data_IF_395972639598
#
_entry.id   IF_395972639598
#
_cell.length_a   1.000
_cell.length_b   1.000
_cell.length_c   1.000
_cell.angle_alpha   90.00
_cell.angle_beta   90.00
_cell.angle_gamma   90.00
#
_symmetry.space_group_name_H-M   'P 1'
#
loop_
_entity.id
_entity.type
_entity.pdbx_description
1 polymer ?
#
# COMPACT_ATOMS: atom_id res chain seq x y z
N UNK A 1 -1.41 2.21 38.97
CA UNK A 1 -0.90 0.90 38.26
C UNK A 1 -2.47 0.21 37.77
N UNK A 2 -3.57 0.83 38.34
CA UNK A 2 -4.19 -0.39 37.18
C UNK A 2 -4.46 0.18 35.35
N UNK A 3 -4.23 1.14 35.08
CA UNK A 3 -4.27 1.83 34.03
C UNK A 3 -3.24 1.26 32.95
N UNK A 4 -2.13 0.48 33.31
CA UNK A 4 -1.03 0.31 32.32
C UNK A 4 -1.53 -1.35 32.13
N UNK A 5 -2.16 -2.14 32.73
CA UNK A 5 -2.46 -3.42 32.68
C UNK A 5 -3.89 -3.66 31.59
N UNK A 6 -4.57 -2.60 31.83
CA UNK A 6 -5.47 -2.81 30.79
C UNK A 6 -5.50 -2.26 29.24
N UNK A 7 -4.19 -1.33 29.31
CA UNK A 7 -3.84 -1.62 27.78
C UNK A 7 -2.78 -2.63 26.88
N UNK A 8 -2.31 -3.06 27.85
CA UNK A 8 -1.14 -4.29 27.78
C UNK A 8 -2.14 -5.48 27.17
N UNK A 9 -3.47 -5.40 27.85
CA UNK A 9 -3.93 -6.55 27.61
C UNK A 9 -5.05 -6.18 26.27
N UNK A 10 -5.25 -5.31 26.16
CA UNK A 10 -6.20 -4.82 24.65
C UNK A 10 -4.95 -5.06 23.62
N UNK A 11 -3.58 -4.77 23.76
CA UNK A 11 -2.85 -5.03 22.90
C UNK A 11 -2.69 -6.34 21.93
N UNK A 12 -2.37 -7.34 22.94
CA UNK A 12 -2.54 -8.97 22.98
C UNK A 12 -3.32 -9.19 22.39
N UNK A 13 -4.99 -8.84 22.16
CA UNK A 13 -5.96 -9.40 22.24
C UNK A 13 -6.30 -8.49 20.08
N UNK A 14 -5.78 -7.74 20.16
CA UNK A 14 -5.75 -6.72 18.88
C UNK A 14 -4.70 -8.15 17.76
N UNK A 15 -3.75 -8.34 18.25
CA UNK A 15 -2.07 -9.40 18.12
C UNK A 15 -2.89 -10.39 17.32
N UNK A 16 -4.14 -11.25 18.18
CA UNK A 16 -4.69 -12.53 18.04
C UNK A 16 -5.41 -12.99 16.85
N UNK A 17 -6.51 -11.25 16.82
CA UNK A 17 -7.22 -11.35 15.84
C UNK A 17 -6.54 -11.18 14.75
N UNK A 18 -5.76 -10.33 14.39
CA UNK A 18 -5.51 -10.04 13.40
C UNK A 18 -4.65 -11.52 12.61
N UNK A 19 -4.25 -12.10 13.16
CA UNK A 19 -3.57 -14.03 12.60
C UNK A 19 -4.14 -14.56 11.89
N UNK A 20 -5.37 -14.73 12.42
CA UNK A 20 -6.78 -15.51 11.96
C UNK A 20 -7.67 -14.95 10.79
N UNK A 21 -7.36 -13.53 10.56
CA UNK A 21 -8.37 -12.85 9.76
C UNK A 21 -7.28 -13.16 8.43
N UNK A 22 -6.21 -13.28 7.86
CA UNK A 22 -5.35 -13.48 7.10
C UNK A 22 -5.17 -14.07 6.12
N UNK A 23 -5.89 -15.95 6.07
CA UNK A 23 -5.94 -16.35 5.28
C UNK A 23 -7.15 -16.66 4.51
N UNK A 24 -8.83 -16.22 5.09
CA UNK A 24 -9.81 -16.26 4.71
C UNK A 24 -9.92 -14.95 3.49
N UNK A 25 -9.12 -13.68 3.36
CA UNK A 25 -9.07 -12.62 2.76
C UNK A 25 -8.54 -12.57 1.23
N UNK A 26 -7.79 -13.36 0.89
CA UNK A 26 -6.93 -13.73 -0.43
C UNK A 26 -7.98 -13.97 -1.20
N UNK A 27 -8.87 -14.05 -1.57
CA UNK A 27 -9.90 -14.57 -2.62
C UNK A 27 -10.30 -13.77 -3.19
N UNK A 28 -10.81 -12.66 -2.79
CA UNK A 28 -12.17 -11.63 -3.46
C UNK A 28 -11.69 -10.35 -4.27
N UNK A 29 -10.99 -10.29 -4.45
CA UNK A 29 -10.56 -9.07 -5.61
C UNK A 29 -10.63 -9.46 -7.14
N UNK A 30 -11.34 -8.83 -7.78
CA UNK A 30 -11.96 -9.40 -9.36
C UNK A 30 -11.74 -8.72 -10.21
N UNK A 31 -10.52 -8.03 -10.81
CA UNK A 31 -10.37 -7.75 -12.15
C UNK A 31 -10.36 -6.01 -12.51
N UNK A 32 -9.08 -5.22 -12.40
CA UNK A 32 -8.47 -4.17 -12.83
C UNK A 32 -7.45 -4.37 -13.57
N UNK A 33 -6.62 -3.73 -14.30
CA UNK A 33 -5.90 -4.44 -15.51
C UNK A 33 -4.26 -3.99 -14.31
N UNK A 34 -4.14 -3.53 -13.21
CA UNK A 34 -3.08 -3.37 -12.83
C UNK A 34 -2.74 -4.38 -11.67
N UNK A 35 -1.41 -5.03 -11.94
CA UNK A 35 -0.51 -5.83 -11.09
C UNK A 35 0.42 -5.06 -10.21
N UNK A 36 -0.22 -5.66 -8.77
CA UNK A 36 0.99 -5.14 -7.63
C UNK A 36 2.12 -6.36 -7.49
N UNK A 37 3.40 -5.91 -7.24
CA UNK A 37 4.35 -6.84 -7.28
C UNK A 37 5.01 -6.28 -5.77
N UNK A 38 4.67 -6.74 -4.68
CA UNK A 38 5.11 -5.85 -3.09
C UNK A 38 4.49 -4.75 -3.32
N UNK A 39 5.57 -3.55 -4.01
CA UNK A 39 5.41 -2.48 -4.38
C UNK A 39 5.28 -1.58 -5.70
N UNK A 40 5.71 -2.45 -6.52
CA UNK A 40 5.76 -1.78 -7.92
C UNK A 40 4.04 -2.15 -8.38
N UNK A 41 4.21 -0.97 -9.05
CA UNK A 41 2.81 -0.79 -9.70
C UNK A 41 2.77 -1.42 -11.46
N UNK A 42 2.33 -2.16 -11.80
CA UNK A 42 2.38 -2.18 -13.77
C UNK A 42 0.91 -1.47 -14.04
N UNK A 43 1.00 -1.00 -14.98
CA UNK A 43 -0.02 -0.99 -15.96
C UNK A 43 -0.65 -1.90 -16.85
N UNK A 44 -1.20 -2.84 -17.30
CA UNK A 44 -1.15 -3.64 -17.55
C UNK A 44 -2.73 -3.45 -18.79
N UNK A 45 -3.01 -2.57 -18.55
CA UNK A 45 -4.24 -1.57 -19.51
C UNK A 45 -4.09 -1.70 -20.64
N UNK A 46 -2.89 -0.88 -20.65
CA UNK A 46 -2.22 -0.79 -22.41
C UNK A 46 -2.23 -2.32 -23.36
N UNK A 47 -1.54 -3.32 -21.89
CA UNK A 47 -1.40 -4.55 -22.92
C UNK A 47 -3.08 -5.06 -23.38
N UNK A 48 -3.99 -4.41 -22.81
CA UNK A 48 -5.69 -4.73 -23.31
C UNK A 48 -5.67 -4.45 -25.18
N UNK A 49 -6.65 -5.17 -25.52
CA UNK A 49 -6.43 -5.46 -27.35
C UNK A 49 -7.68 -4.01 -27.24
N UNK A 50 -7.51 -3.05 -27.82
CA UNK A 50 -8.50 -2.18 -28.27
C UNK A 50 -9.54 -2.37 -29.07
N UNK A 51 -10.87 -2.95 -28.62
CA UNK A 51 -12.04 -3.10 -29.41
C UNK A 51 -12.90 -3.85 -28.29
N UNK A 52 -13.83 -3.74 -28.16
CA UNK A 52 -15.43 -4.41 -27.86
C UNK A 52 -15.00 -6.56 -28.82
N UNK A 53 -14.51 -7.29 -27.72
CA UNK A 53 -14.29 -8.48 -28.27
C UNK A 53 -13.08 -8.55 -29.17
N UNK A 54 -12.60 -7.70 -28.94
CA UNK A 54 -10.84 -7.94 -30.00
C UNK A 54 -9.74 -9.07 -28.58
N UNK A 55 -9.36 -10.02 -29.02
CA UNK A 55 -8.18 -10.52 -28.19
C UNK A 55 -6.79 -10.71 -29.55
N UNK A 56 -6.03 -11.23 -28.68
CA UNK A 56 -4.65 -11.79 -29.29
C UNK A 56 -4.68 -12.85 -29.91
N UNK A 57 -3.82 -13.46 -30.74
CA UNK A 57 -4.47 -14.23 -31.53
C UNK A 57 -2.76 -15.10 -32.02
N UNK A 58 -1.77 -15.84 -31.36
CA UNK A 58 -0.99 -16.50 -31.55
C UNK A 58 -0.93 -18.04 -32.25
N UNK A 59 -0.54 -18.38 -33.66
CA UNK A 59 -0.15 -20.00 -33.87
C UNK A 59 0.67 -20.41 -32.85
N UNK A 60 0.80 -21.65 -32.42
CA UNK A 60 2.07 -22.16 -32.17
C UNK A 60 2.06 -23.53 -32.91
N UNK A 61 2.92 -24.26 -33.38
CA UNK A 61 3.17 -25.66 -33.38
C UNK A 61 4.19 -26.50 -32.45
N UNK A 62 2.95 -27.64 -31.87
CA UNK A 62 3.43 -28.46 -30.95
C UNK A 62 4.21 -29.48 -31.57
N UNK A 63 4.55 -30.16 -29.89
CA UNK A 63 6.00 -31.28 -30.54
C UNK A 63 5.17 -32.64 -31.40
N UNK A 64 3.66 -32.47 -31.59
CA UNK A 64 3.10 -33.39 -32.50
C UNK A 64 2.96 -32.83 -33.74
N UNK A 65 3.82 -31.46 -34.28
CA UNK A 65 3.45 -31.06 -35.43
C UNK A 65 1.59 -30.81 -35.97
N UNK A 66 1.12 -30.50 -34.81
CA UNK A 66 -0.06 -29.96 -34.79
C UNK A 66 0.23 -28.36 -34.83
N UNK A 67 -0.63 -27.53 -35.40
CA UNK A 67 -0.81 -26.53 -35.58
C UNK A 67 -2.02 -25.60 -34.03
N UNK A 68 -1.43 -25.16 -33.50
CA UNK A 68 -2.74 -24.62 -32.65
C UNK A 68 -2.73 -22.84 -32.23
N UNK A 69 -4.03 -22.49 -32.52
CA UNK A 69 -4.06 -20.98 -32.45
C UNK A 69 -4.41 -20.71 -30.65
N UNK A 70 -3.78 -19.94 -30.35
CA UNK A 70 -3.74 -19.36 -28.59
C UNK A 70 -4.36 -17.88 -28.55
N UNK A 71 -5.41 -17.75 -28.00
CA UNK A 71 -6.06 -16.87 -28.44
C UNK A 71 -6.36 -16.38 -26.71
N UNK A 72 -5.82 -15.03 -26.25
CA UNK A 72 -6.38 -14.26 -25.12
C UNK A 72 -6.69 -12.78 -24.90
N UNK A 73 -6.98 -12.59 -24.19
CA UNK A 73 -6.79 -10.91 -23.83
C UNK A 73 -6.22 -10.64 -22.46
N UNK A 74 -5.58 -9.37 -22.45
CA UNK A 74 -5.30 -9.14 -20.96
C UNK A 74 -6.67 -7.95 -20.38
N UNK A 75 -6.87 -8.80 -19.12
CA UNK A 75 -7.37 -8.19 -17.78
C UNK A 75 -9.16 -8.01 -18.11
N UNK A 76 -9.83 -8.93 -19.05
CA UNK A 76 -10.92 -8.79 -19.77
C UNK A 76 -10.95 -10.29 -19.95
N UNK A 77 -12.26 -10.87 -19.75
CA UNK A 77 -12.41 -12.44 -20.10
C UNK A 77 -13.26 -12.62 -21.82
N UNK A 78 -12.48 -13.53 -22.39
CA UNK A 78 -12.85 -13.39 -23.96
C UNK A 78 -14.26 -13.42 -24.32
N UNK A 79 -14.96 -13.33 -25.44
CA UNK A 79 -15.86 -13.17 -25.53
C UNK A 79 -16.70 -14.94 -25.81
N UNK A 80 -18.25 -14.89 -25.43
CA UNK A 80 -18.14 -16.34 -25.56
C UNK A 80 -18.52 -17.11 -26.63
N UNK A 81 -18.58 -16.49 -28.20
CA UNK A 81 -17.92 -17.19 -29.19
C UNK A 81 -16.93 -17.76 -29.21
N UNK A 82 -15.79 -17.01 -28.34
CA UNK A 82 -14.74 -17.67 -28.62
C UNK A 82 -14.29 -18.66 -26.67
N UNK A 83 -15.44 -18.85 -26.39
CA UNK A 83 -14.89 -18.98 -25.04
C UNK A 83 -15.39 -20.74 -24.74
N UNK A 84 -14.48 -21.49 -24.72
CA UNK A 84 -14.96 -23.51 -24.44
C UNK A 84 -16.57 -23.15 -23.80
N UNK A 85 -17.12 -24.10 -24.03
CA UNK A 85 -18.02 -23.94 -23.04
C UNK A 85 -18.55 -23.75 -21.65
N UNK A 86 -19.36 -23.19 -21.27
CA UNK A 86 -19.46 -22.98 -19.70
C UNK A 86 -18.82 -22.28 -18.68
N UNK A 87 -17.38 -21.87 -19.77
CA UNK A 87 -16.64 -20.74 -19.01
C UNK A 87 -15.89 -19.46 -19.81
N UNK A 88 -16.10 -18.58 -18.85
CA UNK A 88 -15.11 -17.65 -19.49
C UNK A 88 -13.82 -17.20 -18.70
N UNK A 89 -13.11 -17.83 -19.65
CA UNK A 89 -11.39 -17.90 -19.55
C UNK A 89 -10.84 -16.38 -20.13
N UNK A 90 -9.47 -16.11 -19.69
CA UNK A 90 -8.88 -14.77 -20.30
C UNK A 90 -7.84 -15.52 -21.57
N UNK A 91 -7.33 -17.01 -21.55
CA UNK A 91 -6.51 -17.27 -22.68
C UNK A 91 -7.40 -19.15 -22.80
N UNK A 92 -7.32 -19.07 -24.05
CA UNK A 92 -7.66 -20.85 -24.63
C UNK A 92 -6.93 -20.68 -25.69
N UNK A 93 -6.79 -22.35 -26.45
CA UNK A 93 -5.85 -22.56 -27.46
C UNK A 93 -6.60 -23.74 -27.83
N UNK A 94 -7.03 -23.62 -29.03
CA UNK A 94 -7.44 -24.86 -29.96
C UNK A 94 -6.64 -25.53 -31.33
N UNK A 95 -6.90 -26.52 -31.88
CA UNK A 95 -6.25 -27.11 -32.86
C UNK A 95 -7.07 -26.42 -34.25
N UNK A 96 -6.21 -25.64 -35.47
CA UNK A 96 -6.25 -25.08 -36.25
C UNK A 96 -6.96 -25.84 -37.35
N UNK A 97 -7.28 -27.31 -37.07
CA UNK A 97 -7.85 -28.48 -38.28
C UNK A 97 -8.98 -29.19 -37.43
N UNK A 98 -9.28 -28.94 -36.76
CA UNK A 98 -10.31 -29.36 -35.99
C UNK A 98 -11.61 -28.19 -35.69
N UNK A 99 -12.87 -28.51 -35.23
CA UNK A 99 -13.84 -27.38 -35.14
C UNK A 99 -13.82 -27.22 -33.68
N UNK A 100 -13.60 -26.09 -33.39
CA UNK A 100 -13.61 -25.05 -32.13
C UNK A 100 -14.14 -25.63 -30.96
N UNK A 101 -15.06 -26.05 -31.39
CA UNK A 101 -16.14 -26.38 -30.21
C UNK A 101 -15.47 -28.15 -29.44
N UNK A 102 -14.78 -29.08 -30.43
CA UNK A 102 -14.36 -30.13 -29.79
C UNK A 102 -12.74 -30.24 -29.10
N UNK A 103 -11.82 -28.95 -29.71
CA UNK A 103 -10.39 -29.26 -29.58
C UNK A 103 -10.22 -27.97 -28.34
N UNK A 104 -11.09 -27.03 -28.18
CA UNK A 104 -10.60 -26.30 -27.18
C UNK A 104 -10.29 -26.52 -26.19
N UNK A 105 -9.17 -25.82 -25.34
CA UNK A 105 -8.63 -25.97 -24.03
C UNK A 105 -8.23 -24.98 -23.38
N UNK A 106 -8.93 -24.93 -22.31
CA UNK A 106 -8.83 -23.89 -21.19
C UNK A 106 -6.82 -23.49 -20.65
N UNK A 107 -6.79 -22.37 -21.00
CA UNK A 107 -5.00 -22.18 -20.36
C UNK A 107 -5.48 -21.32 -18.83
N UNK A 108 -6.79 -21.07 -18.47
CA UNK A 108 -6.94 -20.06 -17.26
C UNK A 108 -8.33 -20.06 -16.95
N UNK A 109 -7.76 -20.68 -15.54
CA UNK A 109 -9.39 -20.54 -14.57
C UNK A 109 -10.50 -19.58 -15.04
N UNK A 110 -11.42 -20.03 -14.42
CA UNK A 110 -12.69 -18.34 -14.47
C UNK A 110 -12.58 -17.45 -13.72
N UNK A 111 -12.64 -16.26 -13.82
CA UNK A 111 -12.12 -15.03 -13.44
C UNK A 111 -10.34 -14.57 -13.27
N UNK A 112 -9.85 -15.96 -13.54
CA UNK A 112 -8.20 -15.28 -13.38
C UNK A 112 -7.57 -15.66 -11.67
N UNK A 113 -8.65 -16.44 -10.74
CA UNK A 113 -8.36 -16.53 -9.28
C UNK A 113 -7.34 -17.06 -9.26
N UNK A 114 -6.00 -17.79 -10.01
CA UNK A 114 -5.62 -18.65 -9.59
C UNK A 114 -4.17 -17.98 -10.52
N UNK A 115 -3.61 -16.56 -10.26
CA UNK A 115 -3.01 -15.94 -10.94
C UNK A 115 -1.67 -15.91 -10.05
N UNK A 116 -0.04 -16.23 -10.37
CA UNK A 116 0.68 -15.55 -9.88
C UNK A 116 1.60 -14.94 -10.30
N UNK A 117 2.06 -13.99 -9.86
CA UNK A 117 2.94 -12.65 -10.85
C UNK A 117 4.34 -12.52 -9.98
N UNK A 118 5.68 -12.91 -10.66
CA UNK A 118 6.62 -13.13 -10.37
C UNK A 118 7.92 -12.02 -10.96
N UNK A 119 8.86 -11.23 -10.18
CA UNK A 119 9.73 -10.48 -11.19
C UNK A 119 11.07 -11.54 -11.07
N UNK A 120 11.28 -12.24 -12.03
CA UNK A 120 12.27 -12.49 -12.51
C UNK A 120 13.12 -11.34 -13.68
N UNK A 121 14.75 -11.86 -13.12
CA UNK A 121 15.89 -10.68 -13.37
C UNK A 121 16.41 -12.25 -13.93
N UNK A 122 16.99 -11.87 -15.36
CA UNK A 122 17.37 -12.59 -16.31
C UNK A 122 18.92 -12.63 -15.89
N UNK A 123 19.52 -14.14 -15.10
CA UNK A 123 21.33 -14.32 -15.09
C UNK A 123 21.62 -13.78 -16.04
N UNK A 124 22.33 -12.62 -16.52
CA UNK A 124 23.09 -13.05 -17.45
C UNK A 124 23.66 -10.79 -17.76
N UNK A 125 24.57 -10.53 -18.22
CA UNK A 125 25.31 -9.51 -18.55
C UNK A 125 24.45 -8.34 -18.82
N UNK A 126 23.55 -8.27 -19.65
CA UNK A 126 22.09 -7.90 -19.99
C UNK A 126 21.04 -8.43 -19.55
N UNK A 127 21.00 -7.70 -18.26
CA UNK A 127 19.79 -8.67 -17.43
C UNK A 127 18.49 -7.32 -17.20
N UNK A 128 17.67 -7.54 -18.10
CA UNK A 128 16.66 -6.92 -18.98
C UNK A 128 15.38 -7.34 -17.59
N UNK A 129 15.16 -6.87 -16.54
CA UNK A 129 14.26 -7.26 -15.46
C UNK A 129 12.70 -7.14 -16.36
N UNK A 130 12.10 -8.14 -16.68
CA UNK A 130 10.48 -8.87 -16.83
C UNK A 130 9.82 -9.12 -15.53
N UNK A 131 8.28 -8.97 -16.42
CA UNK A 131 7.54 -9.37 -15.11
C UNK A 131 6.76 -10.75 -15.98
N UNK A 132 6.50 -11.60 -14.67
CA UNK A 132 6.20 -13.03 -15.25
C UNK A 132 4.75 -13.28 -14.84
N UNK A 133 3.90 -13.17 -15.46
CA UNK A 133 2.59 -13.82 -15.25
C UNK A 133 1.96 -15.21 -15.35
N UNK A 134 1.71 -15.88 -14.62
CA UNK A 134 1.39 -16.89 -14.59
C UNK A 134 0.10 -17.56 -14.38
N UNK A 135 -0.77 -17.94 -14.90
CA UNK A 135 -1.79 -17.92 -14.88
C UNK A 135 -1.85 -19.88 -15.14
N UNK A 136 -2.65 -20.45 -14.34
CA UNK A 136 -3.23 -22.16 -14.24
C UNK A 136 -4.56 -21.88 -14.33
N UNK A 137 -4.80 -23.18 -15.00
CA UNK A 137 -6.05 -23.99 -15.50
C UNK A 137 -6.31 -24.82 -14.23
N UNK A 138 -7.54 -25.30 -14.27
CA UNK A 138 -8.53 -26.43 -13.71
C UNK A 138 -8.05 -27.98 -14.02
N UNK A 139 -8.37 -27.48 -15.59
CA UNK A 139 -7.66 -28.69 -16.40
C UNK A 139 -6.42 -29.52 -16.48
N UNK A 140 -6.48 -30.68 -15.99
CA UNK A 140 -4.90 -31.33 -15.86
C UNK A 140 -4.55 -31.62 -17.42
N UNK A 141 -3.47 -31.53 -18.03
CA UNK A 141 -2.35 -31.99 -18.72
C UNK A 141 -2.43 -33.35 -18.55
N UNK A 142 -1.14 -33.30 -19.10
CA UNK A 142 -0.24 -35.15 -19.44
C UNK A 142 0.16 -35.02 -17.55
N UNK A 143 0.45 -35.97 -17.45
CA UNK A 143 1.42 -36.40 -15.86
C UNK A 143 1.06 -35.57 -14.87
N UNK A 144 -0.47 -35.21 -14.37
CA UNK A 144 -1.08 -34.31 -13.39
C UNK A 144 -0.50 -32.92 -13.25
N UNK A 145 0.16 -32.55 -14.49
CA UNK A 145 0.28 -30.84 -14.53
C UNK A 145 -1.08 -30.04 -15.17
N UNK A 146 -1.17 -29.15 -14.67
CA UNK A 146 -2.06 -28.42 -15.01
C UNK A 146 -2.01 -27.20 -16.34
N UNK A 147 -2.64 -27.64 -17.09
CA UNK A 147 -2.86 -26.73 -17.95
C UNK A 147 -2.91 -25.02 -17.23
N UNK A 148 -1.93 -24.20 -18.17
CA UNK A 148 -1.53 -22.94 -18.26
C UNK A 148 -0.73 -21.68 -19.35
N UNK A 149 -0.81 -20.32 -18.65
CA UNK A 149 0.00 -19.35 -19.69
C UNK A 149 0.91 -18.04 -18.92
N UNK A 150 2.38 -18.55 -19.24
CA UNK A 150 3.16 -17.16 -18.92
C UNK A 150 3.15 -16.38 -19.73
N UNK A 151 3.20 -14.95 -19.42
CA UNK A 151 3.69 -13.94 -20.10
C UNK A 151 4.61 -13.62 -19.44
N UNK A 152 5.93 -13.29 -20.07
CA UNK A 152 6.92 -12.65 -20.07
C UNK A 152 7.08 -11.37 -20.30
N UNK A 153 6.83 -9.83 -19.48
CA UNK A 153 6.45 -8.66 -20.48
C UNK A 153 7.81 -7.80 -20.23
N UNK A 154 8.68 -7.70 -20.64
CA UNK A 154 9.94 -6.72 -20.58
C UNK A 154 9.33 -5.31 -21.02
N UNK A 155 10.04 -4.44 -20.19
CA UNK A 155 9.66 -3.26 -20.32
C UNK A 155 10.07 -2.75 -21.59
N UNK A 156 9.43 -2.03 -22.12
CA UNK A 156 10.06 -0.64 -23.31
C UNK A 156 9.62 0.51 -23.28
N UNK A 157 10.09 1.65 -22.88
CA UNK A 157 9.22 2.80 -22.77
C UNK A 157 8.97 3.58 -24.20
N UNK A 158 9.94 3.03 -25.33
CA UNK A 158 9.14 3.66 -26.45
C UNK A 158 8.06 2.55 -27.03
N UNK A 159 8.20 1.58 -27.10
CA UNK A 159 6.95 0.84 -27.41
C UNK A 159 6.06 0.99 -26.86
N UNK A 160 4.96 1.76 -27.69
CA UNK A 160 3.46 2.30 -27.30
C UNK A 160 2.55 1.56 -27.80
N UNK A 161 3.12 1.46 -29.10
CA UNK A 161 2.02 0.21 -30.00
C UNK A 161 0.98 -0.20 -29.44
N UNK A 162 0.50 -1.82 -30.06
CA UNK A 162 -0.09 -3.04 -29.60
C UNK A 162 1.04 -4.07 -29.80
N UNK A 163 0.99 -4.24 -28.36
CA UNK A 163 2.23 -5.58 -28.31
C UNK A 163 1.90 -6.37 -28.93
N UNK A 164 3.43 -7.15 -29.93
CA UNK A 164 3.51 -8.65 -30.27
C UNK A 164 4.02 -9.31 -29.65
N UNK A 165 3.31 -10.68 -29.67
CA UNK A 165 3.57 -11.85 -28.55
C UNK A 165 4.18 -12.70 -29.37
N UNK A 166 5.16 -13.30 -28.92
CA UNK A 166 6.23 -14.09 -29.64
C UNK A 166 6.56 -14.83 -28.51
N UNK A 167 6.45 -16.38 -29.14
CA UNK A 167 6.57 -17.41 -28.03
C UNK A 167 8.14 -17.41 -27.93
N UNK A 168 7.82 -18.18 -26.56
CA UNK A 168 9.33 -18.68 -25.97
C UNK A 168 9.87 -20.26 -26.18
N UNK A 169 10.11 -20.35 -26.94
CA UNK A 169 10.37 -22.17 -27.60
C UNK A 169 11.26 -22.87 -26.49
N UNK A 170 11.86 -22.01 -25.69
CA UNK A 170 12.94 -22.37 -24.70
C UNK A 170 12.38 -23.14 -23.22
N UNK A 171 11.40 -22.18 -23.16
CA UNK A 171 10.56 -22.38 -22.10
C UNK A 171 9.09 -23.25 -22.16
N UNK A 172 8.41 -22.34 -22.63
CA UNK A 172 7.09 -23.35 -23.57
C UNK A 172 7.21 -24.56 -23.87
N UNK A 173 6.32 -25.44 -22.64
CA UNK A 173 5.53 -26.53 -22.73
C UNK A 173 4.27 -27.07 -23.91
N UNK A 174 4.26 -28.19 -24.23
CA UNK A 174 2.72 -28.98 -24.55
C UNK A 174 1.81 -28.05 -23.78
N UNK A 175 2.05 -28.33 -22.28
CA UNK A 175 1.12 -27.91 -21.39
C UNK A 175 1.28 -26.31 -20.76
N UNK A 176 1.80 -25.95 -21.43
CA UNK A 176 1.94 -24.35 -20.56
C UNK A 176 3.19 -23.35 -21.55
N UNK A 177 2.52 -22.36 -23.17
CA UNK A 177 3.38 -21.80 -23.44
C UNK A 177 3.16 -20.56 -22.68
N UNK A 178 4.45 -20.30 -23.46
CA UNK A 178 5.23 -18.86 -22.76
C UNK A 178 5.18 -17.93 -23.46
N UNK A 179 5.08 -16.64 -23.66
CA UNK A 179 4.73 -15.56 -24.66
C UNK A 179 5.15 -14.46 -23.80
N UNK A 180 6.52 -13.89 -24.68
CA UNK A 180 7.49 -12.94 -24.37
C UNK A 180 6.51 -11.84 -25.26
N UNK A 181 7.19 -10.29 -24.45
CA UNK A 181 6.05 -8.99 -24.76
C UNK A 181 7.58 -8.06 -24.50
N UNK A 182 7.78 -6.92 -25.55
CA UNK A 182 8.70 -5.49 -25.22
C UNK A 182 7.40 -4.69 -25.34
N UNK A 183 7.09 -3.95 -24.18
CA UNK A 183 5.88 -2.98 -24.02
C UNK A 183 6.11 -1.89 -22.98
N UNK A 184 5.40 -0.74 -22.97
CA UNK A 184 5.80 0.20 -22.00
C UNK A 184 4.71 -0.36 -20.75
N UNK A 185 4.17 -1.21 -21.39
CA UNK A 185 2.79 -2.04 -19.87
C UNK A 185 3.39 -2.79 -18.84
N UNK A 186 4.80 -3.24 -19.02
CA UNK A 186 5.32 -3.69 -18.51
C UNK A 186 6.44 -3.12 -17.50
N UNK A 187 6.83 -1.39 -17.98
CA UNK A 187 7.24 -1.01 -17.56
C UNK A 187 6.26 -0.41 -15.93
N UNK A 188 6.74 0.06 -14.74
CA UNK A 188 6.85 0.08 -13.53
C UNK A 188 6.22 1.92 -13.61
N UNK A 189 5.30 2.35 -12.63
CA UNK A 189 4.43 3.31 -13.25
C UNK A 189 5.07 4.15 -12.28
N UNK A 190 5.82 3.72 -11.03
CA UNK A 190 6.14 5.10 -10.21
C UNK A 190 6.49 4.07 -8.95
N UNK A 191 7.44 4.30 -8.52
CA UNK A 191 8.38 3.31 -7.36
C UNK A 191 8.51 4.55 -6.09
N UNK A 192 7.20 5.38 -5.34
CA UNK A 192 7.13 6.15 -4.59
C UNK A 192 7.35 5.55 -3.11
N UNK A 193 7.44 3.72 -3.39
CA UNK A 193 8.17 2.77 -2.45
C UNK A 193 9.21 2.56 -1.98
N UNK A 194 10.02 3.42 -2.62
CA UNK A 194 11.57 3.09 -2.00
C UNK A 194 11.80 3.70 -0.90
N UNK A 195 10.83 4.44 -0.39
CA UNK A 195 10.96 5.21 1.53
C UNK A 195 10.66 3.99 1.76
N UNK A 196 9.19 3.70 1.49
CA UNK A 196 8.22 2.59 2.23
C UNK A 196 8.86 0.99 2.34
N UNK A 197 9.56 0.90 1.54
CA UNK A 197 10.85 -0.65 1.37
C UNK A 197 11.59 -0.48 2.46
N UNK A 198 11.94 0.70 2.43
CA UNK A 198 12.94 0.92 3.34
C UNK A 198 12.77 1.04 4.78
N UNK A 199 11.24 1.53 5.10
CA UNK A 199 10.40 1.74 6.11
C UNK A 199 10.19 0.23 6.50
N UNK A 200 9.38 -0.59 5.65
CA UNK A 200 9.16 -2.07 5.76
C UNK A 200 10.06 -3.49 6.12
N UNK A 201 11.34 -2.99 5.13
CA UNK A 201 12.46 -3.96 4.89
C UNK A 201 13.08 -3.68 6.54
N UNK A 202 12.48 -2.64 7.69
CA UNK A 202 13.16 -2.65 8.76
C UNK A 202 11.46 -1.99 9.10
N UNK A 203 10.34 -2.83 9.30
CA UNK A 203 9.20 -2.85 10.05
C UNK A 203 9.13 -2.90 12.05
N UNK A 204 9.79 -4.04 12.03
CA UNK A 204 10.09 -4.02 13.37
C UNK A 204 10.69 -3.23 14.65
N UNK A 205 12.04 -2.29 13.67
CA UNK A 205 12.75 -1.18 14.41
C UNK A 205 11.33 0.26 14.02
N UNK A 206 11.08 0.07 12.91
CA UNK A 206 10.19 1.46 13.02
C UNK A 206 9.24 1.09 13.33
N UNK A 207 8.14 0.17 13.48
CA UNK A 207 6.87 -0.18 14.37
C UNK A 207 7.41 -0.05 16.14
N UNK A 208 8.75 -0.27 16.35
CA UNK A 208 9.19 0.36 17.84
C UNK A 208 9.13 1.41 18.27
N UNK A 209 9.79 2.05 17.14
CA UNK A 209 9.83 3.50 17.58
C UNK A 209 8.25 4.53 17.64
N UNK A 210 7.51 4.22 16.61
CA UNK A 210 6.73 4.61 16.29
C UNK A 210 5.80 4.42 17.12
N UNK A 211 5.32 3.29 17.40
CA UNK A 211 4.88 2.88 19.01
C UNK A 211 4.77 3.49 20.21
N UNK A 212 6.21 3.50 20.64
CA UNK A 212 6.95 4.49 21.31
C UNK A 212 6.52 5.79 21.52
N UNK A 213 7.08 6.54 20.55
CA UNK A 213 6.51 7.97 19.85
C UNK A 213 4.75 8.13 20.21
N UNK A 214 4.04 7.69 19.73
CA UNK A 214 2.77 7.38 19.19
C UNK A 214 2.26 7.21 20.88
N UNK A 215 2.39 6.42 21.83
CA UNK A 215 2.05 6.03 23.58
C UNK A 215 2.19 7.50 24.11
N UNK A 216 3.83 7.99 24.29
CA UNK A 216 3.87 8.95 24.70
C UNK A 216 3.27 10.49 24.11
N UNK A 217 2.81 10.69 23.11
CA UNK A 217 1.95 11.59 22.85
C UNK A 217 0.94 11.46 22.89
N UNK A 218 -0.09 10.26 23.40
CA UNK A 218 -0.98 9.84 23.55
C UNK A 218 -1.39 10.34 24.87
N UNK A 219 -0.43 10.12 26.03
CA UNK A 219 -0.37 10.19 27.30
C UNK A 219 0.14 11.18 27.79
N UNK A 220 1.44 12.11 27.00
CA UNK A 220 2.07 13.28 27.59
C UNK A 220 2.03 14.09 26.54
N UNK A 221 1.51 14.63 25.25
CA UNK A 221 2.04 15.81 24.65
C UNK A 221 0.75 16.70 24.86
N UNK A 222 0.44 16.93 26.10
CA UNK A 222 0.07 18.13 26.55
C UNK A 222 0.86 18.65 28.09
N UNK A 223 1.29 17.06 28.78
CA UNK A 223 2.06 17.93 29.82
C UNK A 223 3.88 18.22 29.43
N UNK A 224 3.55 17.58 28.28
CA UNK A 224 5.23 17.96 27.98
C UNK A 224 5.45 18.99 26.67
N UNK A 225 4.72 19.48 26.05
CA UNK A 225 4.12 20.35 25.20
C UNK A 225 5.37 20.60 24.12
N UNK A 226 6.49 21.45 25.02
CA UNK A 226 8.05 21.68 24.64
C UNK A 226 8.84 20.49 23.72
N UNK A 227 8.88 19.55 24.71
CA UNK A 227 9.43 18.45 24.04
C UNK A 227 8.85 17.78 23.24
N UNK A 228 7.01 17.82 23.13
CA UNK A 228 6.30 17.41 22.20
C UNK A 228 6.84 17.69 20.65
N UNK A 229 6.81 19.30 20.50
CA UNK A 229 6.47 19.63 19.54
C UNK A 229 7.98 19.39 18.65
N UNK A 230 9.06 19.69 19.71
CA UNK A 230 10.57 19.47 19.13
C UNK A 230 10.18 17.90 18.35
N UNK A 231 9.91 17.20 19.04
CA UNK A 231 9.78 15.43 18.63
C UNK A 231 9.28 15.49 17.40
N UNK A 232 7.83 16.55 16.59
CA UNK A 232 6.87 15.80 15.72
C UNK A 232 7.45 16.98 14.93
N UNK A 233 8.12 17.94 15.16
CA UNK A 233 9.39 19.20 13.95
C UNK A 233 10.48 18.06 13.77
N UNK A 234 10.97 17.33 14.96
CA UNK A 234 12.28 16.38 14.21
C UNK A 234 11.58 15.40 13.01
N UNK A 235 10.37 14.59 13.34
CA UNK A 235 9.79 13.76 12.32
C UNK A 235 9.50 13.85 11.09
N UNK A 236 9.04 15.26 11.11
CA UNK A 236 8.72 16.07 10.30
C UNK A 236 9.79 16.45 9.19
N UNK A 237 11.28 16.84 9.66
CA UNK A 237 11.90 17.62 9.00
C UNK A 237 12.79 15.93 8.34
N UNK A 238 12.45 14.60 9.55
CA UNK A 238 13.21 13.56 9.16
C UNK A 238 12.35 12.90 7.85
N UNK A 239 10.93 13.03 7.69
CA UNK A 239 10.24 12.56 6.51
C UNK A 239 10.55 13.16 5.62
N UNK A 240 10.84 14.68 5.52
CA UNK A 240 11.01 15.39 4.03
C UNK A 240 12.30 15.58 3.86
N UNK A 241 12.98 15.45 4.85
CA UNK A 241 14.36 14.70 4.16
C UNK A 241 14.29 13.52 3.32
N UNK A 242 14.26 12.54 3.72
CA UNK A 242 14.18 11.42 3.25
C UNK A 242 12.86 11.22 2.23
N UNK A 243 11.59 11.94 2.41
CA UNK A 243 10.88 11.85 1.13
C UNK A 243 11.45 12.35 -0.39
N UNK A 244 12.24 13.53 -0.19
CA UNK A 244 12.67 14.65 -0.83
C UNK A 244 14.18 13.59 -1.62
N UNK A 245 15.18 13.01 -0.45
CA UNK A 245 16.26 11.98 -1.47
C UNK A 245 15.71 11.28 -1.56
N UNK A 246 14.38 9.89 -1.88
CA UNK A 246 14.11 9.22 -1.94
C UNK A 246 13.63 9.28 -3.42
N UNK A 247 12.93 10.44 -3.55
CA UNK A 247 11.93 10.38 -4.43
C UNK A 247 12.93 10.99 -5.62
N UNK A 248 13.71 12.12 -5.53
CA UNK A 248 14.73 13.04 -6.75
C UNK A 248 15.82 12.37 -6.85
N UNK A 249 16.67 12.43 -5.49
CA UNK A 249 17.77 12.08 -5.83
C UNK A 249 18.27 9.80 -5.78
N UNK A 250 17.36 8.93 -5.12
CA UNK A 250 18.26 7.92 -4.56
C UNK A 250 17.44 7.11 -6.12
N UNK A 251 18.56 6.58 -6.60
CA UNK A 251 18.35 5.49 -7.62
C UNK A 251 17.93 3.91 -7.13
N UNK A 252 17.19 3.12 -8.15
CA UNK A 252 16.17 2.30 -7.32
C UNK A 252 17.22 1.09 -6.51
N UNK A 253 18.53 1.12 -7.16
CA UNK A 253 19.21 0.14 -6.30
C UNK A 253 20.60 0.06 -5.39
N UNK A 254 19.83 1.35 -4.73
CA UNK A 254 20.53 2.23 -3.86
C UNK A 254 20.87 1.20 -2.71
N UNK A 255 22.01 0.57 -2.18
CA UNK A 255 22.70 0.17 -1.25
C UNK A 255 21.83 0.55 -0.03
N UNK A 256 21.08 -0.49 0.74
CA UNK A 256 20.69 0.02 2.00
C UNK A 256 21.49 0.55 3.22
N UNK A 257 23.15 0.32 3.11
CA UNK A 257 23.92 1.15 3.77
C UNK A 257 23.68 3.07 3.60
N UNK A 258 23.19 3.43 2.22
CA UNK A 258 22.92 4.86 2.00
C UNK A 258 21.59 5.21 2.68
N UNK A 259 20.31 4.21 2.84
CA UNK A 259 19.56 4.96 3.48
C UNK A 259 19.78 4.87 5.24
N UNK A 260 20.27 4.09 5.63
CA UNK A 260 20.88 4.52 6.89
C UNK A 260 21.65 5.77 6.83
N UNK A 261 22.50 5.99 6.04
CA UNK A 261 23.26 7.24 6.29
C UNK A 261 22.26 8.54 6.19
N UNK A 262 21.59 8.16 5.16
CA UNK A 262 20.36 9.34 4.99
C UNK A 262 19.47 9.79 6.17
N UNK A 263 18.82 8.78 6.88
CA UNK A 263 18.21 9.26 7.92
C UNK A 263 18.97 9.06 8.78
N UNK A 264 20.41 9.01 9.23
CA UNK A 264 21.09 9.52 10.32
C UNK A 264 21.37 10.84 10.40
N UNK A 265 21.30 11.56 9.21
CA UNK A 265 22.03 13.05 8.79
C UNK A 265 20.64 13.61 9.11
N UNK A 266 19.57 13.39 8.94
CA UNK A 266 17.89 13.74 8.57
C UNK A 266 17.84 14.24 10.45
N UNK A 267 18.33 12.95 11.11
CA UNK A 267 17.88 12.94 12.47
C UNK A 267 18.62 14.23 13.39
N UNK A 268 19.78 14.43 12.83
CA UNK A 268 20.84 15.73 13.41
C UNK A 268 19.76 17.25 12.92
N UNK A 269 19.61 16.93 11.53
CA UNK A 269 18.87 18.38 11.14
C UNK A 269 17.77 18.66 11.29
N UNK A 270 16.63 17.34 11.70
CA UNK A 270 15.60 17.77 12.28
C UNK A 270 15.60 17.78 13.62
N UNK A 271 16.76 17.22 14.39
CA UNK A 271 17.21 17.73 15.92
C UNK A 271 17.50 19.32 16.17
N UNK A 272 17.96 19.56 15.71
CA UNK A 272 18.54 20.72 15.08
C UNK A 272 17.39 21.95 15.08
N UNK A 273 16.35 21.61 14.19
CA UNK A 273 15.22 22.22 13.63
C UNK A 273 14.14 22.15 14.82
N UNK A 274 13.98 20.79 15.48
CA UNK A 274 13.02 20.26 16.21
C UNK A 274 13.49 21.60 17.97
N UNK A 275 15.07 21.63 18.10
CA UNK A 275 15.24 21.96 19.18
C UNK A 275 14.68 23.70 19.45
N UNK A 276 15.12 24.24 17.96
CA UNK A 276 14.79 25.73 17.33
C UNK A 276 12.88 26.05 17.87
N UNK A 277 12.43 25.21 17.54
CA UNK A 277 11.08 24.60 17.55
C UNK A 277 10.23 24.82 18.72
N UNK A 278 10.75 24.26 19.43
CA UNK A 278 10.94 23.48 20.81
C UNK A 278 10.53 25.23 21.60
N UNK A 279 11.70 26.20 21.45
CA UNK A 279 11.61 27.56 21.88
C UNK A 279 10.60 28.45 20.90
N UNK A 280 9.89 28.30 19.95
CA UNK A 280 9.28 28.56 19.33
C UNK A 280 7.65 27.64 19.33
N UNK A 281 7.04 27.53 20.76
CA UNK A 281 5.99 26.74 21.08
C UNK A 281 4.34 27.21 20.31
N UNK A 282 4.26 28.52 19.79
CA UNK A 282 3.12 28.71 19.32
C UNK A 282 2.97 28.44 17.94
N UNK A 283 4.64 28.39 17.07
CA UNK A 283 4.87 28.10 15.94
C UNK A 283 4.61 26.16 15.90
N UNK A 284 5.02 25.71 16.79
CA UNK A 284 4.87 24.29 17.11
C UNK A 284 3.51 23.96 17.12
N UNK A 285 2.63 24.61 17.74
CA UNK A 285 1.36 24.01 18.11
C UNK A 285 0.63 24.23 16.71
N UNK A 286 0.94 25.10 15.54
CA UNK A 286 0.11 25.63 14.40
C UNK A 286 1.00 24.49 13.49
N UNK A 287 1.70 24.02 13.53
CA UNK A 287 2.56 22.55 12.55
C UNK A 287 2.08 21.35 13.32
N UNK A 288 1.29 21.31 14.41
CA UNK A 288 0.69 20.03 15.04
C UNK A 288 -0.40 20.69 14.66
N UNK A 289 -1.17 21.17 14.93
CA UNK A 289 -2.57 21.41 14.14
C UNK A 289 -2.75 21.00 12.64
N UNK A 290 -1.87 21.24 11.54
CA UNK A 290 -1.63 21.07 10.42
C UNK A 290 -1.72 19.79 10.44
N UNK A 291 -0.19 18.56 11.01
CA UNK A 291 -0.27 17.78 10.75
C UNK A 291 -1.63 16.69 11.18
N UNK A 292 -2.31 17.22 12.03
CA UNK A 292 -3.38 16.55 12.77
C UNK A 292 -4.84 16.56 11.64
N UNK A 293 -4.80 17.85 11.35
CA UNK A 293 -5.53 17.77 10.37
C UNK A 293 -5.68 17.21 8.61
N UNK A 294 -4.62 17.34 8.66
CA UNK A 294 -3.56 16.36 7.28
C UNK A 294 -4.50 14.97 7.59
N UNK A 295 -3.65 14.42 8.51
CA UNK A 295 -4.22 13.20 9.25
C UNK A 295 -5.87 12.33 9.08
N UNK A 296 -6.67 14.04 9.80
CA UNK A 296 -8.26 13.45 9.60
C UNK A 296 -8.58 13.18 8.11
N UNK A 297 -8.10 14.54 7.36
CA UNK A 297 -8.19 14.38 5.70
C UNK A 297 -8.14 13.19 5.20
N UNK A 298 -6.92 12.51 5.35
CA UNK A 298 -6.29 11.51 5.08
C UNK A 298 -7.49 10.20 5.14
N UNK A 299 -7.99 9.98 6.71
CA UNK A 299 -8.97 9.32 7.04
C UNK A 299 -10.24 9.24 6.38
N UNK A 300 -10.53 10.70 6.41
CA UNK A 300 -12.06 10.68 5.85
C UNK A 300 -12.21 10.84 4.48
N UNK A 301 -10.55 10.77 3.29
CA UNK A 301 -10.94 10.58 2.20
C UNK A 301 -10.95 8.94 2.20
N UNK A 302 -10.24 7.70 2.93
CA UNK A 302 -10.54 6.45 3.19
C UNK A 302 -11.68 6.42 3.45
N UNK A 303 -12.46 6.71 4.47
CA UNK A 303 -13.40 6.67 4.79
C UNK A 303 -15.16 6.58 3.69
N UNK A 304 -15.11 7.90 3.40
CA UNK A 304 -15.90 8.45 2.72
C UNK A 304 -16.12 8.80 1.77
N UNK A 305 -14.95 9.48 0.70
CA UNK A 305 -14.36 9.85 -0.42
C UNK A 305 -13.80 9.25 -1.33
N UNK A 306 -13.37 7.65 -1.02
CA UNK A 306 -12.79 7.36 -2.02
C UNK A 306 -13.88 6.35 -2.99
N UNK A 307 -15.12 7.09 -2.81
CA UNK A 307 -16.13 6.37 -4.06
C UNK A 307 -15.36 7.13 -5.27
N UNK A 308 -14.96 8.69 -4.91
CA UNK A 308 -14.67 9.87 -6.12
C UNK A 308 -13.81 8.73 -6.87
N UNK A 309 -13.14 8.27 -6.67
CA UNK A 309 -12.06 7.78 -7.49
C UNK A 309 -10.99 9.10 -7.90
N UNK A 310 -11.01 10.30 -7.83
CA UNK A 310 -10.08 11.04 -8.15
C UNK A 310 -9.27 11.73 -7.30
N UNK A 311 -7.50 11.34 -7.51
CA UNK A 311 -6.80 11.77 -6.63
C UNK A 311 -7.08 13.48 -5.85
N UNK A 312 -7.15 14.57 -7.01
CA UNK A 312 -7.14 15.60 -6.13
C UNK A 312 -8.11 15.96 -5.45
N UNK A 313 -9.02 15.37 -5.18
CA UNK A 313 -10.31 15.11 -3.77
C UNK A 313 -9.28 14.69 -2.56
N UNK A 314 -8.31 13.86 -2.33
CA UNK A 314 -7.37 13.55 -1.58
C UNK A 314 -6.65 14.86 -1.18
N UNK A 315 -5.77 15.66 -1.86
CA UNK A 315 -5.28 16.44 -1.69
C UNK A 315 -5.82 17.95 -1.08
N UNK A 316 -7.25 18.12 -1.76
CA UNK A 316 -7.85 18.92 -1.35
C UNK A 316 -8.52 18.81 0.40
N UNK A 317 -8.67 17.87 0.67
CA UNK A 317 -9.34 17.40 1.62
C UNK A 317 -8.08 17.50 3.21
N UNK A 318 -6.98 17.26 2.91
CA UNK A 318 -5.66 16.97 3.51
C UNK A 318 -5.55 18.72 3.56
N UNK A 319 -5.11 19.54 2.27
CA UNK A 319 -5.29 20.83 2.66
C UNK A 319 -5.59 21.58 3.03
N UNK A 320 -7.13 21.45 3.74
CA UNK A 320 -8.68 22.21 3.93
C UNK A 320 -8.49 21.99 5.46
N UNK A 321 -8.43 20.30 5.66
CA UNK A 321 -8.89 20.03 7.22
C UNK A 321 -7.22 20.29 7.98
N UNK A 322 -6.03 20.28 7.04
CA UNK A 322 -4.90 21.18 7.29
C UNK A 322 -4.82 22.55 7.75
N UNK A 323 -5.53 23.04 7.32
CA UNK A 323 -5.26 24.25 7.22
C UNK A 323 -6.16 24.74 8.72
N UNK A 324 -7.43 24.38 8.37
CA UNK A 324 -8.70 24.93 9.14
C UNK A 324 -7.90 24.20 10.77
N UNK A 325 -7.05 23.40 10.91
CA UNK A 325 -6.61 23.21 12.22
C UNK A 325 -5.69 23.89 12.89
N UNK A 326 -4.65 24.15 11.60
CA UNK A 326 -3.63 25.07 11.58
C UNK A 326 -4.31 26.49 12.14
N UNK A 327 -4.95 27.03 11.68
CA UNK A 327 -6.31 27.95 12.07
C UNK A 327 -6.64 27.94 13.44
N UNK A 328 -7.36 26.79 13.38
CA UNK A 328 -8.25 26.40 14.91
C UNK A 328 -7.55 26.65 16.10
N UNK A 329 -6.15 26.42 16.02
CA UNK A 329 -5.10 26.23 16.65
C UNK A 329 -4.65 27.30 17.37
N UNK A 330 -4.68 28.79 16.92
CA UNK A 330 -4.48 29.95 17.11
C UNK A 330 -5.72 30.40 18.70
N UNK A 331 -6.80 29.77 18.47
CA UNK A 331 -8.09 30.63 19.35
C UNK A 331 -8.47 29.29 20.22
N UNK A 332 -7.92 28.30 20.54
CA UNK A 332 -8.22 27.32 21.21
C UNK A 332 -6.57 26.36 21.59
N UNK A 333 -5.88 27.13 21.71
CA UNK A 333 -4.61 26.65 21.96
C UNK A 333 -4.65 25.27 22.91
N UNK A 334 -5.12 25.30 24.15
CA UNK A 334 -5.29 24.53 25.13
C UNK A 334 -5.81 23.19 24.85
N UNK A 335 -7.11 23.19 24.24
CA UNK A 335 -8.29 22.25 23.94
C UNK A 335 -7.68 21.26 22.50
N UNK A 336 -6.93 22.17 21.60
CA UNK A 336 -6.69 21.63 20.22
C UNK A 336 -4.75 20.74 20.32
N UNK A 337 -4.14 21.39 21.57
CA UNK A 337 -3.11 20.33 21.47
C UNK A 337 -3.49 19.31 22.05
N UNK A 338 -4.32 18.87 22.93
CA UNK A 338 -4.76 17.71 23.49
C UNK A 338 -5.16 16.66 22.31
N UNK A 339 -6.65 17.11 21.85
CA UNK A 339 -6.61 16.51 20.53
C UNK A 339 -6.02 16.43 19.70
N UNK A 340 -4.88 17.47 19.14
CA UNK A 340 -4.50 17.10 18.20
C UNK A 340 -2.80 15.92 18.36
N UNK A 341 -2.32 16.13 19.79
CA UNK A 341 -1.77 14.93 20.52
C UNK A 341 -1.95 14.14 20.49
N UNK A 342 -3.18 13.59 20.92
CA UNK A 342 -4.30 12.54 21.01
C UNK A 342 -4.18 11.69 19.44
N UNK A 343 -4.48 12.34 18.43
CA UNK A 343 -4.92 12.30 16.87
C UNK A 343 -3.42 11.70 16.73
N UNK A 344 -2.21 12.39 16.41
CA UNK A 344 -1.11 11.46 16.03
C UNK A 344 -0.46 10.56 17.18
N UNK A 345 -1.09 10.80 18.56
CA UNK A 345 -0.19 9.32 19.46
C UNK A 345 -1.09 8.58 18.55
N UNK A 346 -2.49 8.40 18.69
CA UNK A 346 -3.18 7.25 18.34
C UNK A 346 -2.70 6.69 16.79
N UNK A 347 -2.42 7.53 15.55
CA UNK A 347 -2.32 7.23 14.34
C UNK A 347 -0.60 6.51 15.10
N UNK A 348 -0.14 6.74 15.57
CA UNK A 348 1.49 6.55 15.41
C UNK A 348 1.64 5.19 15.86
N UNK A 349 0.85 4.99 17.04
CA UNK A 349 0.99 4.01 18.25
C UNK A 349 0.08 2.77 17.43
N UNK A 350 -1.03 3.13 16.80
CA UNK A 350 -1.49 1.74 15.94
C UNK A 350 -1.08 1.64 14.46
N UNK A 351 -0.40 2.47 13.98
CA UNK A 351 0.55 2.76 12.62
C UNK A 351 1.81 1.69 13.28
N UNK A 352 2.39 2.24 14.36
CA UNK A 352 3.11 1.13 14.50
C UNK A 352 3.07 -0.40 14.82
N UNK A 353 1.98 -0.59 15.32
CA UNK A 353 1.46 -2.00 15.63
C UNK A 353 1.30 -2.50 13.75
N UNK A 354 0.76 -1.56 12.95
CA UNK A 354 0.41 -2.44 11.85
C UNK A 354 1.80 -2.72 11.21
N UNK A 355 2.65 -1.64 11.05
CA UNK A 355 4.22 -2.01 10.46
C UNK A 355 4.79 -3.73 10.75
N UNK A 356 4.33 -4.05 12.17
CA UNK A 356 5.00 -5.26 12.26
C UNK A 356 3.82 -6.22 12.31
N UNK A 357 2.70 -6.10 12.30
CA UNK A 357 1.72 -7.23 12.03
C UNK A 357 1.23 -7.17 10.45
N UNK A 358 1.97 -6.35 9.47
CA UNK A 358 0.75 -6.22 8.31
C UNK A 358 -0.64 -5.74 8.52
N UNK A 359 -0.81 -5.96 6.81
CA UNK A 359 -2.37 -5.89 6.65
C UNK A 359 -3.24 -4.85 6.52
N UNK A 360 -2.34 -3.96 7.05
CA UNK A 360 -2.53 -2.07 6.95
C UNK A 360 -2.25 -1.68 6.00
N UNK A 361 -2.72 -1.64 4.66
CA UNK A 361 -2.48 -0.85 3.14
C UNK A 361 -2.18 0.39 3.23
N UNK A 362 -0.53 0.60 2.69
CA UNK A 362 -0.20 1.88 2.91
C UNK A 362 -0.99 2.61 2.08
N UNK A 363 -0.49 3.97 2.76
CA UNK A 363 -1.79 5.17 1.77
C UNK A 363 -1.01 5.49 0.39
N UNK A 364 0.20 5.07 0.39
CA UNK A 364 0.84 5.34 -1.18
C UNK A 364 0.07 4.23 -2.16
N UNK A 365 0.10 2.85 -1.70
CA UNK A 365 -0.73 1.94 -2.29
C UNK A 365 -1.99 2.41 -2.81
N UNK A 366 -2.62 2.43 -1.36
CA UNK A 366 -4.39 3.47 -2.05
C UNK A 366 -4.22 4.68 -3.10
N UNK A 367 -3.35 5.33 -2.46
CA UNK A 367 -2.97 6.58 -3.63
C UNK A 367 -2.59 5.90 -4.87
N UNK A 368 -1.57 4.53 -5.32
CA UNK A 368 -1.70 3.75 -6.46
C UNK A 368 -3.22 3.72 -7.26
N UNK A 369 -3.66 2.67 -6.63
CA UNK A 369 -4.87 2.16 -6.46
C UNK A 369 -5.76 2.93 -7.27
N UNK A 370 -5.96 4.18 -6.65
CA UNK A 370 -6.92 5.45 -6.69
C UNK A 370 -6.76 5.90 -8.39
N UNK A 371 -5.38 6.45 -8.45
CA UNK A 371 -5.35 6.61 -9.68
C UNK A 371 -4.87 6.11 -10.88
N UNK A 372 -4.93 4.65 -10.49
CA UNK A 372 -5.08 3.67 -11.80
C UNK A 372 -6.44 3.32 -11.64
N UNK A 373 -7.42 3.83 -11.31
CA UNK A 373 -9.00 3.65 -10.94
C UNK A 373 -9.22 2.09 -10.56
N UNK A 374 -8.23 1.09 -10.22
CA UNK A 374 -8.28 0.05 -9.71
C UNK A 374 -8.87 -0.24 -8.27
N UNK A 375 -9.46 0.79 -7.39
CA UNK A 375 -9.61 0.42 -6.46
C UNK A 375 -11.28 -0.25 -6.39
N UNK A 376 -11.52 -0.82 -5.71
CA UNK A 376 -12.41 -2.47 -5.49
C UNK A 376 -12.96 -2.35 -3.54
N UNK A 377 -12.50 -1.60 -3.02
CA UNK A 377 -12.65 -1.44 -1.77
C UNK A 377 -11.69 -1.66 -0.55
N UNK A 378 -11.80 -1.18 0.58
CA UNK A 378 -10.73 -1.31 1.28
C UNK A 378 -10.85 -3.07 2.26
N UNK A 379 -9.87 -3.45 2.52
CA UNK A 379 -9.87 -5.21 2.88
C UNK A 379 -10.86 -4.70 4.69
N UNK A 380 -11.10 -5.49 5.46
CA UNK A 380 -12.02 -5.42 6.81
C UNK A 380 -11.00 -5.42 7.54
N UNK A 381 -9.58 -5.90 7.61
CA UNK A 381 -8.35 -5.23 8.41
C UNK A 381 -7.87 -4.13 8.47
N UNK A 382 -8.57 -2.94 7.63
CA UNK A 382 -8.31 -1.53 7.85
C UNK A 382 -9.30 -1.32 8.41
N UNK A 383 -9.98 -1.53 8.70
CA UNK A 383 -11.23 -1.00 9.40
C UNK A 383 -11.17 -1.04 10.55
N UNK A 384 -10.73 -2.27 11.13
CA UNK A 384 -10.70 -2.78 12.72
C UNK A 384 -8.86 -1.87 13.17
N UNK A 385 -8.10 -1.41 12.12
CA UNK A 385 -7.27 -0.33 12.44
C UNK A 385 -7.94 0.56 12.77
N UNK A 386 -8.83 1.73 12.10
CA UNK A 386 -9.58 2.59 12.11
C UNK A 386 -9.56 2.60 13.16
N UNK A 387 -10.59 1.95 13.64
CA UNK A 387 -11.63 1.88 15.02
C UNK A 387 -10.73 1.67 16.39
N UNK A 388 -9.87 1.33 16.15
CA UNK A 388 -8.37 0.87 17.24
C UNK A 388 -7.87 2.49 17.10
N UNK A 389 -7.77 2.81 16.17
CA UNK A 389 -7.21 4.35 16.18
C UNK A 389 -8.19 5.53 16.45
N UNK A 390 -9.29 5.36 16.59
CA UNK A 390 -10.42 6.26 17.49
C UNK A 390 -10.65 6.03 18.47
N UNK A 391 -10.35 4.84 19.43
CA UNK A 391 -10.65 4.49 20.39
C UNK A 391 -9.29 4.64 21.20
N UNK A 392 -8.18 4.82 20.66
CA UNK A 392 -6.90 4.82 21.18
C UNK A 392 -6.97 6.53 21.80
N UNK A 393 -7.62 7.15 20.47
CA UNK A 393 -7.68 9.01 20.14
C UNK A 393 -8.64 9.36 21.77
N UNK A 394 -9.78 8.72 21.74
CA UNK A 394 -10.97 8.89 22.50
C UNK A 394 -10.20 8.81 24.02
N UNK A 395 -9.53 7.51 24.28
CA UNK A 395 -8.51 7.49 25.47
C UNK A 395 -7.74 8.36 25.97
N UNK A 396 -6.57 8.58 25.30
CA UNK A 396 -5.71 9.66 25.28
C UNK A 396 -6.23 11.04 25.71
N UNK A 397 -7.57 11.65 24.94
CA UNK A 397 -8.32 12.75 25.09
C UNK A 397 -8.41 12.56 26.60
N UNK A 398 -9.50 11.57 27.06
CA UNK A 398 -9.70 11.50 28.08
C UNK A 398 -8.60 11.50 29.09
N UNK A 399 -7.64 11.05 29.22
CA UNK A 399 -6.48 10.86 30.01
C UNK A 399 -5.87 12.71 29.90
N UNK A 400 -5.45 12.93 28.92
CA UNK A 400 -4.88 14.20 29.13
C UNK A 400 -5.99 15.48 29.42
N UNK A 401 -7.20 15.59 29.33
CA UNK A 401 -7.59 16.14 30.07
C UNK A 401 -7.93 15.79 31.57
N UNK A 402 -8.12 14.61 32.10
CA UNK A 402 -7.90 14.20 33.36
C UNK A 402 -6.62 14.67 34.38
N UNK A 403 -5.11 14.87 33.15
CA UNK A 403 -4.00 15.49 33.42
C UNK A 403 -4.25 16.99 34.09
N UNK A 404 -4.65 17.26 33.13
CA UNK A 404 -5.04 19.37 32.68
C UNK A 404 -6.23 19.63 33.99
N UNK A 405 -7.46 18.66 34.55
CA UNK A 405 -7.88 19.04 35.61
C UNK A 405 -7.48 18.51 37.10
N UNK A 406 -6.20 18.16 36.80
CA UNK A 406 -5.64 17.98 38.64
C UNK A 406 -4.34 18.96 38.37
N UNK A 407 -3.76 19.20 37.45
CA UNK A 407 -3.03 20.86 37.09
C UNK A 407 -3.52 21.73 37.44
N UNK A 408 -4.92 21.89 37.51
CA UNK A 408 -5.63 23.33 37.40
C UNK A 408 -6.52 22.88 39.23
N UNK A 409 -6.43 22.52 39.83
CA UNK A 409 -6.86 22.14 41.26
C UNK A 409 -5.63 23.08 41.75
N UNK A 410 -5.91 24.62 42.23
CA UNK A 410 -5.22 25.42 43.32
C UNK A 410 -5.08 24.55 44.11
N UNK A 411 -3.44 25.15 45.33
CA UNK A 411 -2.57 24.02 45.88
C UNK A 411 -3.17 24.75 47.38
N UNK A 412 -5.08 24.91 47.06
CA UNK A 412 -4.92 25.61 48.25
C UNK A 412 -5.77 24.95 49.37
N UNK A 413 -5.59 23.73 49.40
CA UNK A 413 -6.01 22.72 50.78
C UNK A 413 -5.35 22.32 51.64
N UNK A 414 -4.09 22.29 51.53
CA UNK A 414 -3.15 21.49 52.02
C UNK A 414 -2.28 22.70 52.87
N UNK A 415 -2.03 23.99 53.08
CA UNK A 415 -1.65 25.19 53.73
C UNK A 415 -2.88 25.21 54.89
N UNK A 416 -3.86 25.45 54.46
CA UNK A 416 -5.18 25.55 55.75
C UNK A 416 -5.69 24.29 56.52
N UNK A 417 -5.22 23.48 56.56
CA UNK A 417 -5.06 22.22 56.87
C UNK A 417 -3.68 22.06 58.13
N UNK A 418 -2.71 22.94 58.08
CA UNK A 418 -1.88 22.77 58.97
C UNK A 418 -1.65 24.11 60.25
N UNK A 419 -2.39 24.63 59.99
CA UNK A 419 -2.43 25.95 60.81
C UNK A 419 -3.70 25.71 62.41
#
# INVERSE_FOLDING_TARGET
MKATSIILLSCILAIAIAGELREHLASQFSVKCVHTLGFTFFNLEPLKKKGDGEFYTVRRELSDGKEYEVNFDFCETLPEVRACKDVNPMAVEYDVQEEFSNSCRQLTKHQGKNKETTLENTEGEDSDQFIEIVHTSSLNCKNDEKFGITFEIFCDEEKKEIPEFVENPSRSSDCRPVFRTHHYGGCKVGDLNALWRFVESNSIIFGIVAMFIGLYNLVLGRKFIKPTIGLIMLITVVAVIMFVFYVIFLPRDTAKWVGWLILSISIVLGGIAGFFSSKLVRIGVIVLGFWAGVGIGLLLNNLIFFRINHVSVLWVLMGVFGLAFAIMSFFWYNYIVIICTSILGSYFFVRGIALMAGGYPNEFTIYGNIASKTFEGMPATFWVYVASMVVACALGIFIQIKIKRRENKPETDDVYKRV
#
